data_IF_094030132987
#
_entry.id   IF_094030132987
#
_cell.length_a   1.000
_cell.length_b   1.000
_cell.length_c   1.000
_cell.angle_alpha   90.00
_cell.angle_beta   90.00
_cell.angle_gamma   90.00
#
_symmetry.space_group_name_H-M   'P 1'
#
loop_
_entity.id
_entity.type
_entity.pdbx_description
1 polymer ?
#
# COMPACT_ATOMS: atom_id res chain seq x y z
N UNK A 1 -1.65 3.10 -2.59
CA UNK A 1 -2.92 3.60 -3.36
C UNK A 1 -3.21 5.11 -3.83
N UNK A 2 -1.88 5.57 -5.00
CA UNK A 2 -2.11 6.87 -5.12
C UNK A 2 -3.61 8.03 -6.07
N UNK A 3 -4.74 7.65 -5.06
CA UNK A 3 -5.89 8.20 -5.42
C UNK A 3 -6.30 9.64 -5.73
N UNK A 4 -4.81 10.18 -5.65
CA UNK A 4 -5.52 11.69 -6.18
C UNK A 4 -5.56 11.74 -7.23
N UNK A 5 -5.27 10.98 -7.97
CA UNK A 5 -6.32 11.20 -9.66
C UNK A 5 -7.62 11.47 -9.46
N UNK A 6 -8.29 10.82 -8.51
CA UNK A 6 -9.91 11.16 -9.08
C UNK A 6 -9.66 12.59 -8.25
N UNK A 7 -9.51 13.15 -7.38
CA UNK A 7 -9.28 14.49 -6.70
C UNK A 7 -8.50 15.64 -8.07
N UNK A 8 -7.67 15.19 -8.39
CA UNK A 8 -7.55 16.13 -9.33
C UNK A 8 -8.39 16.60 -10.88
N UNK A 9 -8.34 15.40 -11.27
CA UNK A 9 -9.55 15.43 -12.44
C UNK A 9 -10.75 15.88 -12.05
N UNK A 10 -11.19 15.92 -11.22
CA UNK A 10 -12.94 16.30 -10.85
C UNK A 10 -12.81 17.68 -10.03
N UNK A 11 -11.59 18.36 -9.59
CA UNK A 11 -11.41 19.44 -9.01
C UNK A 11 -11.07 20.23 -10.19
N UNK A 12 -10.47 19.78 -11.09
CA UNK A 12 -9.98 20.34 -12.82
C UNK A 12 -11.59 20.60 -13.13
N UNK A 13 -12.21 19.66 -13.70
CA UNK A 13 -13.03 19.66 -14.17
C UNK A 13 -14.42 20.64 -13.74
N UNK A 14 -14.67 20.72 -12.22
CA UNK A 14 -15.54 21.56 -11.38
C UNK A 14 -14.46 23.00 -11.69
N UNK A 15 -13.53 23.52 -11.49
CA UNK A 15 -12.98 24.58 -11.85
C UNK A 15 -13.25 24.89 -12.95
N UNK A 16 -13.05 24.16 -14.27
CA UNK A 16 -13.38 24.53 -15.53
C UNK A 16 -14.97 24.86 -15.70
N UNK A 17 -15.58 24.17 -15.58
CA UNK A 17 -17.70 23.87 -15.54
C UNK A 17 -17.33 25.50 -14.23
N UNK A 18 -17.43 26.01 -13.51
CA UNK A 18 -17.68 27.22 -12.77
C UNK A 18 -16.90 28.08 -13.26
N UNK A 19 -15.83 28.13 -13.71
CA UNK A 19 -15.06 29.32 -14.84
C UNK A 19 -16.33 29.62 -16.10
N UNK A 20 -16.62 28.58 -16.83
CA UNK A 20 -17.57 28.83 -17.35
C UNK A 20 -18.61 29.29 -17.54
N UNK A 21 -19.25 29.26 -16.20
CA UNK A 21 -20.70 29.76 -15.71
C UNK A 21 -20.12 30.84 -15.03
N UNK A 22 -19.13 31.47 -15.22
CA UNK A 22 -18.68 32.93 -14.46
C UNK A 22 -19.04 33.06 -12.92
N UNK A 23 -18.78 31.39 -12.51
CA UNK A 23 -19.34 31.59 -11.18
C UNK A 23 -18.21 31.33 -10.42
N UNK A 24 -17.58 33.27 -10.15
CA UNK A 24 -16.20 33.48 -9.48
C UNK A 24 -16.50 33.24 -8.35
N UNK A 25 -18.11 33.72 -7.62
CA UNK A 25 -18.37 34.17 -5.90
C UNK A 25 -18.10 32.37 -5.16
N UNK A 26 -18.23 31.29 -5.96
CA UNK A 26 -18.59 30.00 -5.72
C UNK A 26 -17.25 29.37 -5.85
N UNK A 27 -16.24 29.88 -7.12
CA UNK A 27 -14.86 29.31 -6.78
C UNK A 27 -14.20 29.55 -5.50
N UNK A 28 -13.87 31.28 -5.25
CA UNK A 28 -13.26 31.78 -4.31
C UNK A 28 -13.69 31.29 -2.68
N UNK A 29 -15.16 31.65 -2.41
CA UNK A 29 -15.73 30.69 -1.62
C UNK A 29 -15.31 29.20 -0.93
N UNK A 30 -15.35 28.37 -1.97
CA UNK A 30 -14.68 26.82 -1.87
C UNK A 30 -13.08 26.81 -2.02
N UNK A 31 -12.26 27.73 -2.33
CA UNK A 31 -10.93 27.87 -2.60
C UNK A 31 -10.42 28.10 -0.66
N UNK A 32 -11.43 29.84 -0.11
CA UNK A 32 -11.44 29.62 0.92
C UNK A 32 -11.45 28.83 2.23
N UNK A 33 -12.88 27.77 1.78
CA UNK A 33 -12.99 26.89 3.02
C UNK A 33 -11.86 25.80 2.58
N UNK A 34 -11.38 25.05 1.26
CA UNK A 34 -10.16 24.29 1.21
C UNK A 34 -8.95 24.85 2.42
N UNK A 35 -8.77 25.96 1.82
CA UNK A 35 -7.65 26.76 2.58
C UNK A 35 -7.86 26.84 3.91
N UNK A 36 -8.65 27.30 4.18
CA UNK A 36 -8.81 27.05 6.31
C UNK A 36 -8.93 25.92 6.55
N UNK A 37 -9.37 24.85 6.41
CA UNK A 37 -9.11 23.55 6.60
C UNK A 37 -7.65 23.09 6.00
N UNK A 38 -6.81 23.06 5.59
CA UNK A 38 -5.68 22.88 5.50
C UNK A 38 -4.62 23.72 6.63
N UNK A 39 -5.09 25.08 6.65
CA UNK A 39 -4.37 26.04 8.20
C UNK A 39 -4.42 25.35 9.20
N UNK A 40 -5.83 25.41 9.64
CA UNK A 40 -6.58 24.83 10.50
C UNK A 40 -5.50 23.51 11.46
N UNK A 41 -5.31 22.55 10.56
CA UNK A 41 -4.15 21.66 10.65
C UNK A 41 -2.68 21.88 10.97
N UNK A 42 -2.33 22.73 9.49
CA UNK A 42 -0.77 22.69 9.14
C UNK A 42 -0.31 23.82 10.66
N UNK A 43 -0.98 24.21 10.90
CA UNK A 43 -0.51 25.59 11.77
C UNK A 43 -0.31 24.78 12.70
N UNK A 44 -1.34 24.11 13.98
CA UNK A 44 -1.11 23.47 15.04
C UNK A 44 0.31 22.42 14.88
N UNK A 45 0.09 21.63 14.10
CA UNK A 45 1.38 20.20 13.38
C UNK A 45 2.66 21.44 13.60
N UNK A 46 2.84 22.68 12.48
CA UNK A 46 4.21 23.30 12.46
C UNK A 46 4.64 23.54 13.94
N UNK A 47 3.48 24.15 14.69
CA UNK A 47 4.35 24.85 16.00
C UNK A 47 4.32 23.68 16.85
N UNK A 48 3.90 22.41 16.93
CA UNK A 48 4.11 21.19 17.50
C UNK A 48 5.51 20.71 17.20
N UNK A 49 6.02 20.38 15.89
CA UNK A 49 7.19 20.16 15.33
C UNK A 49 8.61 21.32 15.49
N UNK A 50 8.30 22.62 15.80
CA UNK A 50 9.34 23.56 15.64
C UNK A 50 9.64 23.55 17.08
N UNK A 51 8.61 22.90 18.10
CA UNK A 51 8.04 23.59 19.65
C UNK A 51 9.62 22.43 19.91
N UNK A 52 9.59 21.16 19.49
CA UNK A 52 10.35 20.08 19.84
C UNK A 52 11.18 19.63 19.16
N UNK A 53 12.09 20.48 18.12
CA UNK A 53 12.86 20.40 17.49
C UNK A 53 13.18 19.45 16.07
N UNK A 54 11.97 19.21 16.07
CA UNK A 54 11.60 17.74 15.15
C UNK A 54 11.08 18.20 13.49
N UNK A 55 11.19 19.65 12.94
CA UNK A 55 10.50 19.80 11.89
C UNK A 55 11.57 19.65 11.32
N UNK A 56 12.87 19.65 10.96
CA UNK A 56 13.64 19.21 10.21
C UNK A 56 13.64 17.75 9.80
N UNK A 57 14.23 16.77 10.87
CA UNK A 57 13.56 15.65 10.69
C UNK A 57 12.68 15.01 9.73
N UNK A 58 11.45 15.61 10.40
CA UNK A 58 10.25 15.51 9.42
C UNK A 58 10.43 15.93 7.71
N UNK A 59 11.20 17.10 7.90
CA UNK A 59 10.61 17.67 6.42
C UNK A 59 11.75 16.19 5.44
N UNK A 60 12.86 16.19 6.21
CA UNK A 60 13.93 15.04 5.51
C UNK A 60 13.17 13.68 4.76
N UNK A 61 12.48 13.22 6.27
CA UNK A 61 11.63 12.36 6.04
C UNK A 61 10.49 12.19 5.00
N UNK A 62 9.68 13.44 4.60
CA UNK A 62 8.67 13.69 4.49
C UNK A 62 9.19 13.80 2.51
N UNK A 63 9.94 14.70 2.45
CA UNK A 63 10.67 15.31 1.04
C UNK A 63 11.80 14.42 0.49
N UNK A 64 13.17 14.43 1.54
CA UNK A 64 14.18 13.72 0.75
C UNK A 64 14.03 12.51 0.55
N UNK A 65 14.06 12.19 1.70
CA UNK A 65 13.53 9.98 1.38
C UNK A 65 12.26 9.82 0.95
N UNK A 66 10.96 10.19 0.76
CA UNK A 66 10.16 10.12 -0.03
C UNK A 66 10.73 10.21 -2.29
N UNK A 67 10.98 11.43 -1.55
CA UNK A 67 11.21 11.65 -3.47
C UNK A 67 12.67 10.86 -3.90
N UNK A 68 14.01 10.47 -2.82
CA UNK A 68 14.72 9.41 -3.25
C UNK A 68 14.16 7.71 -3.43
N UNK A 69 13.27 7.83 -2.76
CA UNK A 69 12.72 6.47 -3.02
C UNK A 69 11.19 6.78 -4.19
N UNK A 70 10.68 7.64 -4.33
CA UNK A 70 9.94 8.06 -5.73
C UNK A 70 10.67 7.68 -7.16
N UNK A 71 11.74 8.16 -6.60
CA UNK A 71 12.96 8.40 -8.34
C UNK A 71 13.44 7.26 -7.92
N UNK A 72 13.86 6.24 -7.43
CA UNK A 72 14.11 4.88 -7.28
C UNK A 72 13.73 3.86 -8.96
N UNK A 73 14.43 3.25 -8.96
CA UNK A 73 14.34 1.79 -10.26
C UNK A 73 13.26 0.99 -9.99
N UNK A 74 11.86 1.79 -9.70
CA UNK A 74 10.97 0.72 -10.24
C UNK A 74 10.48 0.05 -11.20
N UNK A 75 9.84 -0.73 -11.48
CA UNK A 75 9.54 -1.43 -12.96
C UNK A 75 9.28 -0.04 -13.81
N UNK A 76 10.20 -0.42 -14.63
CA UNK A 76 10.14 0.09 -16.18
C UNK A 76 8.80 0.37 -16.68
N UNK A 77 8.44 1.59 -16.91
CA UNK A 77 7.38 2.06 -17.66
C UNK A 77 6.69 1.30 -18.70
N UNK A 78 7.82 0.67 -19.65
CA UNK A 78 7.34 -0.73 -20.69
C UNK A 78 7.05 -1.50 -20.17
N UNK A 79 7.86 -2.23 -19.14
CA UNK A 79 7.24 -3.48 -18.20
C UNK A 79 5.68 -3.10 -17.42
N UNK A 80 5.76 -2.05 -16.61
CA UNK A 80 4.57 -1.74 -16.08
C UNK A 80 3.48 -1.56 -17.04
N UNK A 81 3.69 -1.31 -17.85
CA UNK A 81 2.53 -1.06 -19.50
C UNK A 81 2.39 -2.76 -19.70
N UNK A 82 3.27 -3.64 -20.17
CA UNK A 82 2.75 -4.78 -19.96
C UNK A 82 2.15 -5.40 -19.34
N UNK A 83 3.01 -5.84 -17.83
CA UNK A 83 2.03 -5.84 -16.67
C UNK A 83 0.76 -5.46 -16.80
N UNK A 84 0.21 -4.04 -16.84
CA UNK A 84 -1.31 -3.75 -16.59
C UNK A 84 -1.63 -4.31 -17.32
N UNK A 85 -1.22 -4.62 -19.24
CA UNK A 85 -2.33 -5.07 -20.10
C UNK A 85 -2.74 -6.74 -19.91
N UNK A 86 -1.75 -7.59 -19.51
CA UNK A 86 -1.87 -8.43 -19.44
C UNK A 86 -2.95 -9.09 -17.55
N UNK A 87 -2.78 -7.74 -16.89
CA UNK A 87 -3.84 -7.97 -15.60
C UNK A 87 -5.40 -7.42 -16.44
N UNK A 88 -5.91 -6.76 -17.08
CA UNK A 88 -6.49 -5.87 -17.62
C UNK A 88 -7.32 -6.86 -18.61
N UNK A 89 -5.99 -7.65 -19.47
CA UNK A 89 -6.63 -9.15 -19.76
C UNK A 89 -7.01 -10.01 -19.41
N UNK A 90 -6.48 -10.59 -18.46
CA UNK A 90 -6.99 -11.56 -17.30
C UNK A 90 -8.39 -11.35 -16.70
N UNK A 91 -8.27 -9.86 -16.69
CA UNK A 91 -9.84 -9.83 -15.69
C UNK A 91 -10.74 -9.42 -16.71
N UNK A 92 -10.19 -9.28 -18.26
CA UNK A 92 -11.68 -9.37 -18.96
C UNK A 92 -12.01 -7.54 -19.07
N UNK A 93 -11.03 -6.85 -18.56
CA UNK A 93 -11.67 -5.13 -18.08
C UNK A 93 -11.39 -4.33 -19.49
N UNK A 94 -10.06 -4.52 -20.37
CA UNK A 94 -10.34 -4.29 -21.70
C UNK A 94 -11.62 -4.36 -22.94
N UNK A 95 -11.80 -6.00 -22.83
CA UNK A 95 -12.99 -6.38 -23.13
C UNK A 95 -14.09 -5.43 -22.97
N UNK A 96 -14.53 -5.88 -21.60
CA UNK A 96 -15.71 -4.85 -20.91
C UNK A 96 -15.63 -3.32 -21.72
N UNK A 97 -14.74 -2.71 -21.86
CA UNK A 97 -14.50 -1.12 -21.82
C UNK A 97 -14.67 -1.25 -23.54
N UNK A 98 -14.27 -1.90 -24.29
CA UNK A 98 -14.34 -1.65 -25.80
C UNK A 98 -16.10 -2.31 -25.97
N UNK A 99 -16.51 -3.13 -25.32
CA UNK A 99 -18.11 -3.54 -25.78
C UNK A 99 -19.01 -2.32 -25.06
N UNK A 100 -18.28 -1.77 -24.26
CA UNK A 100 -19.52 -0.71 -23.54
C UNK A 100 -19.13 0.46 -24.64
N UNK A 101 -17.99 0.97 -24.92
CA UNK A 101 -18.14 1.87 -25.68
C UNK A 101 -18.79 1.63 -27.20
N UNK A 102 -18.57 0.37 -27.88
CA UNK A 102 -19.11 0.02 -28.95
C UNK A 102 -20.99 0.03 -28.60
N UNK A 103 -21.64 -0.11 -27.43
CA UNK A 103 -23.01 0.36 -27.06
C UNK A 103 -23.13 1.59 -26.72
N UNK A 104 -22.55 2.07 -26.97
CA UNK A 104 -22.92 3.55 -25.85
C UNK A 104 -22.62 4.67 -27.12
N UNK A 105 -21.38 4.26 -27.93
CA UNK A 105 -21.59 5.13 -29.25
C UNK A 105 -20.76 6.39 -28.82
N UNK A 106 -19.16 6.16 -29.38
CA UNK A 106 -18.21 7.15 -28.76
C UNK A 106 -18.79 8.43 -29.01
N UNK A 107 -19.29 9.32 -28.12
CA UNK A 107 -19.44 11.04 -28.15
C UNK A 107 -18.24 11.59 -27.30
N UNK A 108 -18.22 13.16 -27.03
CA UNK A 108 -17.94 13.88 -26.49
C UNK A 108 -17.69 13.79 -24.85
N UNK A 109 -18.86 13.02 -24.33
CA UNK A 109 -19.20 12.72 -22.51
C UNK A 109 -17.91 11.57 -22.41
N UNK A 110 -18.32 10.50 -23.52
CA UNK A 110 -17.86 9.09 -23.42
C UNK A 110 -16.53 9.47 -23.38
N UNK A 111 -15.95 10.13 -24.61
CA UNK A 111 -14.32 10.04 -24.74
C UNK A 111 -13.67 11.24 -23.77
N UNK A 112 -14.41 12.15 -22.40
CA UNK A 112 -13.74 12.81 -21.38
C UNK A 112 -13.81 11.25 -20.13
N UNK A 113 -14.69 10.90 -20.46
CA UNK A 113 -14.56 9.73 -19.41
C UNK A 113 -13.46 8.67 -19.89
N UNK A 114 -13.30 8.19 -21.03
CA UNK A 114 -12.20 6.99 -21.30
C UNK A 114 -11.00 7.97 -21.25
N UNK A 115 -10.89 8.73 -21.06
CA UNK A 115 -9.76 10.01 -20.41
C UNK A 115 -9.30 10.02 -19.08
N UNK A 116 -10.57 10.22 -18.58
CA UNK A 116 -10.27 10.55 -17.39
C UNK A 116 -9.84 8.67 -16.25
N UNK A 117 -10.51 7.33 -17.13
CA UNK A 117 -9.97 6.08 -16.78
C UNK A 117 -8.34 5.96 -17.10
N UNK A 118 -8.10 6.91 -18.22
CA UNK A 118 -6.84 6.76 -19.12
C UNK A 118 -5.83 7.25 -17.81
N UNK A 119 -6.28 8.46 -17.32
CA UNK A 119 -5.53 9.50 -16.65
C UNK A 119 -5.68 9.05 -15.77
N UNK A 120 -6.54 8.27 -14.63
CA UNK A 120 -6.51 7.51 -13.37
C UNK A 120 -5.81 6.16 -13.52
N UNK A 121 -5.57 5.63 -14.53
CA UNK A 121 -4.71 4.32 -14.66
C UNK A 121 -3.40 4.87 -14.90
N UNK A 122 -2.58 5.83 -15.27
CA UNK A 122 -1.51 6.32 -15.67
C UNK A 122 -0.95 6.84 -13.91
N UNK A 123 -1.77 7.35 -13.18
CA UNK A 123 -1.68 7.85 -12.08
C UNK A 123 -1.50 7.00 -10.92
N UNK A 124 -2.32 5.96 -11.14
CA UNK A 124 -2.40 4.60 -10.03
C UNK A 124 -0.38 4.12 -10.31
N UNK A 125 0.45 4.52 -11.48
CA UNK A 125 1.61 4.16 -11.68
C UNK A 125 2.96 4.55 -11.58
N UNK A 126 2.69 6.12 -11.46
CA UNK A 126 3.34 6.77 -11.07
C UNK A 126 4.56 6.53 -10.18
N UNK A 127 4.30 5.51 -9.09
CA UNK A 127 4.91 5.12 -8.23
C UNK A 127 6.07 3.86 -8.79
N UNK A 128 5.74 3.34 -9.98
CA UNK A 128 6.60 2.70 -10.83
C UNK A 128 6.53 1.48 -10.28
N UNK A 129 5.42 1.01 -9.15
CA UNK A 129 5.32 -0.28 -8.69
C UNK A 129 3.98 -1.04 -9.25
N UNK A 130 4.08 -2.68 -9.47
CA UNK A 130 2.96 -3.24 -9.90
C UNK A 130 2.04 -3.94 -8.56
N UNK A 131 1.75 -2.80 -7.49
CA UNK A 131 1.18 -3.31 -6.59
C UNK A 131 -0.34 -3.28 -7.12
N UNK A 132 -0.89 -4.56 -6.87
CA UNK A 132 -2.73 -4.63 -7.41
C UNK A 132 -3.60 -3.69 -6.66
N UNK A 133 -3.57 -3.21 -5.48
CA UNK A 133 -4.31 -2.58 -4.37
C UNK A 133 -4.06 -0.85 -5.05
N UNK A 134 -2.81 -0.58 -5.96
CA UNK A 134 -2.93 0.40 -6.55
C UNK A 134 -3.88 1.25 -7.75
N UNK A 135 -4.77 0.04 -8.42
CA UNK A 135 -5.48 -0.23 -8.89
C UNK A 135 -6.62 -0.25 -8.25
N UNK A 136 -7.36 0.18 -7.23
CA UNK A 136 -8.28 -0.23 -6.30
C UNK A 136 -9.28 1.50 -7.00
N UNK A 137 -8.66 2.21 -7.39
CA UNK A 137 -8.76 3.80 -7.69
C UNK A 137 -9.50 3.23 -9.11
N UNK A 138 -9.39 2.18 -9.94
CA UNK A 138 -10.41 2.11 -11.12
C UNK A 138 -11.54 1.46 -11.16
N UNK A 139 -12.15 0.66 -9.74
CA UNK A 139 -12.89 0.23 -9.71
C UNK A 139 -14.26 0.79 -10.00
N UNK A 140 -14.36 2.04 -9.17
CA UNK A 140 -15.32 2.77 -9.26
C UNK A 140 -15.61 3.55 -10.69
N UNK A 141 -14.41 3.56 -11.49
CA UNK A 141 -14.47 4.58 -12.88
C UNK A 141 -15.09 2.81 -13.48
N UNK A 142 -14.70 1.84 -13.39
CA UNK A 142 -15.40 0.73 -14.45
C UNK A 142 -16.52 0.36 -14.00
N UNK A 143 -17.84 1.15 -13.29
CA UNK A 143 -19.27 0.68 -13.21
C UNK A 143 -19.77 1.14 -13.87
N UNK A 144 -19.83 1.99 -14.27
CA UNK A 144 -20.16 2.42 -15.68
C UNK A 144 -20.44 1.91 -17.14
N UNK A 145 -19.45 0.73 -17.17
CA UNK A 145 -19.10 0.19 -18.40
C UNK A 145 -19.14 -1.26 -18.48
N UNK A 146 -19.20 -1.60 -17.03
CA UNK A 146 -19.79 -3.08 -16.53
C UNK A 146 -21.27 -2.96 -16.13
N UNK A 147 -22.15 -1.66 -15.47
CA UNK A 147 -23.48 -2.01 -16.07
C UNK A 147 -24.03 -1.78 -17.21
N UNK A 148 -23.63 -0.82 -18.01
CA UNK A 148 -23.90 -0.70 -20.02
C UNK A 148 -23.65 -2.07 -20.45
N UNK A 149 -23.10 -2.54 -20.38
CA UNK A 149 -22.49 -4.12 -20.93
C UNK A 149 -23.60 -5.38 -19.75
N UNK A 150 -23.55 -5.31 -18.57
CA UNK A 150 -24.83 -6.24 -18.13
C UNK A 150 -26.03 -5.69 -18.63
N UNK A 151 -26.89 -4.17 -18.84
CA UNK A 151 -28.04 -3.72 -18.96
C UNK A 151 -28.24 -4.60 -20.99
N UNK A 152 -27.34 -3.89 -21.12
CA UNK A 152 -27.47 -4.37 -22.79
C UNK A 152 -27.80 -6.13 -22.77
N UNK A 153 -26.89 -6.42 -22.21
CA UNK A 153 -26.79 -8.29 -22.19
C UNK A 153 -28.17 -8.72 -21.88
N UNK A 154 -28.87 -8.33 -20.56
CA UNK A 154 -29.85 -8.72 -19.65
C UNK A 154 -31.12 -7.74 -20.66
N UNK A 155 -31.12 -6.88 -21.55
CA UNK A 155 -32.64 -6.14 -22.06
C UNK A 155 -32.23 -6.50 -23.51
N UNK A 156 -31.64 -6.79 -24.58
CA UNK A 156 -31.37 -7.33 -25.32
C UNK A 156 -31.36 -8.96 -25.94
N UNK A 157 -30.57 -9.31 -24.98
CA UNK A 157 -30.09 -10.57 -25.29
C UNK A 157 -31.59 -12.00 -24.34
N UNK A 158 -31.96 -12.57 -24.45
CA UNK A 158 -33.36 -13.13 -24.06
C UNK A 158 -32.60 -14.19 -23.39
N UNK A 159 -32.17 -13.76 -22.12
CA UNK A 159 -31.79 -14.55 -20.71
C UNK A 159 -32.62 -15.59 -20.12
N UNK A 160 -32.58 -16.36 -20.49
CA UNK A 160 -33.08 -17.59 -19.81
C UNK A 160 -32.20 -18.04 -18.48
N UNK A 161 -33.17 -18.69 -17.46
CA UNK A 161 -32.68 -19.36 -16.54
C UNK A 161 -31.03 -20.24 -16.76
N UNK A 162 -31.72 -21.10 -17.86
CA UNK A 162 -30.16 -21.78 -18.27
C UNK A 162 -29.21 -21.12 -18.83
N UNK A 163 -29.30 -19.87 -19.33
CA UNK A 163 -28.00 -19.04 -19.86
C UNK A 163 -27.40 -19.08 -18.78
N UNK A 164 -28.30 -18.12 -17.50
CA UNK A 164 -27.43 -17.16 -16.34
C UNK A 164 -26.75 -18.65 -15.65
N UNK A 165 -27.32 -20.08 -15.67
CA UNK A 165 -26.87 -20.63 -14.54
C UNK A 165 -25.26 -21.14 -15.30
N UNK A 166 -24.96 -21.41 -16.85
CA UNK A 166 -24.15 -21.36 -17.43
C UNK A 166 -23.27 -20.46 -17.30
N UNK A 167 -23.79 -19.68 -17.38
CA UNK A 167 -22.53 -18.09 -17.41
C UNK A 167 -22.20 -18.28 -15.98
N UNK A 168 -22.87 -18.34 -15.13
CA UNK A 168 -22.71 -18.56 -13.71
C UNK A 168 -21.77 -19.25 -13.52
N UNK A 169 -21.51 -21.02 -13.62
CA UNK A 169 -21.04 -21.69 -13.72
C UNK A 169 -19.73 -21.85 -14.71
N UNK A 170 -19.33 -21.25 -15.55
CA UNK A 170 -18.80 -21.00 -16.89
C UNK A 170 -17.48 -19.99 -16.06
N UNK A 171 -18.16 -19.20 -15.68
CA UNK A 171 -17.37 -18.14 -14.97
C UNK A 171 -16.89 -18.63 -13.26
N UNK A 172 -17.58 -19.15 -12.52
CA UNK A 172 -17.16 -20.39 -11.27
C UNK A 172 -15.86 -20.99 -11.87
N UNK A 173 -15.71 -22.16 -12.65
CA UNK A 173 -14.79 -23.31 -13.26
C UNK A 173 -13.45 -21.99 -13.27
N UNK A 174 -13.98 -21.10 -14.43
CA UNK A 174 -12.61 -20.23 -14.90
C UNK A 174 -12.14 -19.57 -13.66
N UNK A 175 -12.49 -19.57 -12.90
CA UNK A 175 -12.01 -18.43 -11.19
C UNK A 175 -11.97 -19.73 -10.27
N UNK A 176 -12.12 -20.22 -10.45
CA UNK A 176 -11.78 -21.94 -9.27
C UNK A 176 -10.47 -21.94 -9.02
N UNK A 177 -8.98 -21.71 -9.98
CA UNK A 177 -8.21 -21.42 -9.25
C UNK A 177 -7.48 -19.96 -8.45
N UNK A 178 -8.52 -19.55 -8.67
CA UNK A 178 -8.10 -18.22 -8.32
C UNK A 178 -8.90 -18.37 -6.88
N UNK A 179 -9.99 -19.51 -6.32
CA UNK A 179 -10.38 -19.45 -5.14
C UNK A 179 -9.47 -20.27 -4.24
N UNK A 180 -8.58 -21.15 -5.08
CA UNK A 180 -7.91 -21.79 -4.14
C UNK A 180 -6.77 -21.14 -3.85
N UNK A 181 -6.21 -20.20 -4.89
CA UNK A 181 -4.99 -19.14 -4.28
C UNK A 181 -5.50 -18.48 -2.98
N UNK A 182 -6.51 -18.00 -3.75
CA UNK A 182 -7.15 -17.14 -2.13
C UNK A 182 -7.43 -17.55 -0.96
N UNK A 183 -8.02 -18.48 -1.19
CA UNK A 183 -8.09 -19.27 0.47
C UNK A 183 -6.50 -19.74 0.77
N UNK A 184 -5.71 -20.22 0.11
CA UNK A 184 -4.04 -20.67 0.67
C UNK A 184 -3.84 -19.56 0.96
N UNK A 185 -3.52 -18.27 0.70
CA UNK A 185 -3.45 -17.19 1.59
C UNK A 185 -3.90 -16.41 2.26
N UNK A 186 -5.51 -16.95 2.41
CA UNK A 186 -6.17 -16.80 3.93
C UNK A 186 -5.41 -17.46 4.68
N UNK A 187 -5.34 -18.55 4.75
CA UNK A 187 -5.27 -19.47 5.86
C UNK A 187 -3.34 -19.22 6.27
N UNK A 188 -2.81 -18.97 5.14
CA UNK A 188 -1.10 -18.64 5.33
C UNK A 188 -1.05 -17.33 6.31
N UNK A 189 -1.82 -16.27 5.93
CA UNK A 189 -1.81 -14.84 6.54
C UNK A 189 -2.35 -15.12 8.15
N UNK A 190 -3.64 -15.84 8.07
CA UNK A 190 -4.04 -16.43 9.62
C UNK A 190 -2.96 -16.88 10.29
N UNK A 191 -2.13 -18.05 10.09
CA UNK A 191 -1.04 -18.48 10.68
C UNK A 191 -0.06 -17.53 11.07
N UNK A 192 0.73 -16.51 9.87
CA UNK A 192 1.34 -15.49 10.43
C UNK A 192 1.07 -14.44 11.27
N UNK A 193 -0.13 -13.86 11.56
CA UNK A 193 -0.83 -13.16 12.38
C UNK A 193 -0.80 -13.97 13.98
N UNK A 194 -1.12 -15.17 14.40
CA UNK A 194 -1.07 -16.17 15.48
C UNK A 194 0.22 -16.02 15.92
N UNK A 195 1.62 -16.28 14.67
CA UNK A 195 2.97 -16.52 15.41
C UNK A 195 3.17 -14.87 15.89
N UNK A 196 3.03 -13.54 14.88
CA UNK A 196 3.19 -12.60 15.70
C UNK A 196 2.32 -12.55 16.86
N UNK A 197 1.09 -12.43 16.92
CA UNK A 197 0.55 -12.42 18.30
C UNK A 197 1.40 -12.94 19.30
N UNK A 198 1.44 -14.41 19.63
CA UNK A 198 2.25 -15.43 20.44
C UNK A 198 3.52 -14.99 20.92
N UNK A 199 4.56 -14.74 19.76
CA UNK A 199 5.35 -13.88 19.71
C UNK A 199 5.99 -12.42 20.83
N UNK A 200 4.61 -11.54 20.37
CA UNK A 200 4.36 -10.21 20.98
C UNK A 200 3.83 -10.55 22.53
N UNK A 201 3.47 -10.98 22.82
CA UNK A 201 2.83 -11.73 24.05
C UNK A 201 3.73 -12.86 24.55
N UNK A 202 4.69 -13.19 24.47
CA UNK A 202 5.56 -14.03 25.04
C UNK A 202 6.87 -12.65 25.39
N UNK A 203 6.97 -11.66 24.83
CA UNK A 203 7.75 -10.57 24.56
C UNK A 203 7.15 -10.13 25.79
N UNK A 204 6.09 -9.59 25.86
CA UNK A 204 5.37 -8.56 26.82
C UNK A 204 5.65 -9.08 28.19
N UNK A 205 5.13 -10.63 28.31
CA UNK A 205 5.40 -11.66 29.60
C UNK A 205 6.45 -11.89 29.94
N UNK A 206 8.03 -11.79 29.23
CA UNK A 206 9.01 -11.70 29.69
C UNK A 206 10.02 -10.68 29.64
N UNK A 207 9.74 -9.03 29.46
CA UNK A 207 9.92 -8.17 29.42
C UNK A 207 9.34 -6.53 30.33
N UNK A 208 10.20 -5.43 30.95
CA UNK A 208 9.59 -4.85 31.47
C UNK A 208 8.79 -3.51 30.23
N UNK A 209 8.24 -3.01 30.70
CA UNK A 209 7.15 -1.71 29.55
C UNK A 209 8.86 -0.65 29.26
N UNK A 210 9.53 -0.76 30.18
CA UNK A 210 10.65 0.10 29.55
C UNK A 210 11.52 -0.23 28.63
N UNK A 211 11.94 -1.74 28.79
CA UNK A 211 12.85 -2.28 28.00
C UNK A 211 12.02 -2.25 26.39
N UNK A 212 13.41 -2.32 25.35
CA UNK A 212 13.05 -2.24 24.29
C UNK A 212 13.71 -3.38 23.20
N UNK A 213 12.90 -3.42 22.55
CA UNK A 213 13.56 -4.87 21.62
C UNK A 213 13.27 -4.47 19.85
N UNK A 214 13.85 -4.81 18.86
CA UNK A 214 14.27 -5.01 17.48
C UNK A 214 13.77 -6.21 16.83
N UNK A 215 13.31 -5.68 16.08
CA UNK A 215 12.29 -6.62 14.80
C UNK A 215 12.50 -6.25 13.51
N UNK A 216 13.57 -7.66 13.35
CA UNK A 216 14.47 -7.20 11.94
C UNK A 216 13.38 -7.64 10.62
N UNK A 217 13.36 -6.69 9.83
CA UNK A 217 12.40 -6.81 9.09
C UNK A 217 11.33 -7.49 8.64
N UNK A 218 10.72 -7.36 9.83
CA UNK A 218 8.89 -7.70 10.00
C UNK A 218 8.40 -6.61 10.33
N UNK A 219 6.84 -7.16 10.45
CA UNK A 219 6.10 -6.34 10.56
C UNK A 219 5.63 -5.49 11.93
N UNK A 220 5.31 -4.18 11.85
CA UNK A 220 5.49 -3.53 12.88
C UNK A 220 4.26 -4.26 14.21
N UNK A 221 3.80 -4.87 14.14
CA UNK A 221 2.61 -5.70 14.61
C UNK A 221 3.34 -6.38 16.13
N UNK A 222 4.39 -6.83 15.85
CA UNK A 222 5.04 -7.22 17.16
C UNK A 222 5.43 -6.42 18.31
N UNK A 223 5.51 -5.11 17.83
CA UNK A 223 5.46 -4.09 18.93
C UNK A 223 4.44 -3.41 19.63
N UNK A 224 3.26 -3.85 18.38
CA UNK A 224 2.21 -3.60 19.13
C UNK A 224 1.42 -4.44 20.11
N UNK A 225 1.16 -5.51 20.08
CA UNK A 225 1.42 -6.88 20.66
C UNK A 225 2.23 -7.36 21.54
N UNK A 226 3.39 -6.76 21.79
CA UNK A 226 4.22 -6.72 23.35
C UNK A 226 4.50 -5.23 23.66
N UNK A 227 3.51 -4.04 23.35
CA UNK A 227 3.51 -3.43 24.23
C UNK A 227 5.16 -2.42 24.76
N UNK A 228 5.82 -3.22 23.93
CA UNK A 228 7.23 -2.35 23.74
C UNK A 228 7.51 -1.40 22.44
N UNK A 229 8.73 -0.52 23.00
CA UNK A 229 8.77 0.78 21.74
C UNK A 229 10.13 -0.31 21.28
N UNK A 230 10.40 0.70 20.29
CA UNK A 230 11.38 -0.32 19.42
C UNK A 230 13.12 0.39 19.87
N UNK A 231 13.72 -0.19 19.92
CA UNK A 231 15.11 0.20 20.05
C UNK A 231 15.63 1.37 18.96
N UNK A 232 15.20 1.19 18.09
CA UNK A 232 15.79 2.02 17.08
C UNK A 232 14.77 3.29 16.60
N UNK A 233 14.59 4.08 15.46
CA UNK A 233 13.60 4.96 15.10
C UNK A 233 13.25 4.86 13.41
N UNK A 234 14.14 3.32 12.95
CA UNK A 234 14.10 2.69 12.20
C UNK A 234 13.64 1.90 11.67
N UNK A 235 11.76 1.77 11.06
CA UNK A 235 11.27 0.63 10.47
C UNK A 235 12.04 0.11 9.03
N UNK A 236 11.86 -1.28 9.15
CA UNK A 236 12.55 -1.60 7.56
C UNK A 236 11.52 -1.63 6.70
N UNK A 237 11.18 -0.88 5.69
CA UNK A 237 10.65 -0.44 4.74
C UNK A 237 11.43 -1.20 2.91
N UNK A 238 11.16 -2.03 2.92
CA UNK A 238 12.01 -2.12 1.48
C UNK A 238 11.88 -1.54 0.16
N UNK A 239 10.93 -0.51 0.15
CA UNK A 239 11.19 0.71 -0.52
C UNK A 239 12.17 1.57 -0.64
N UNK A 240 13.12 1.71 0.93
CA UNK A 240 14.36 2.75 1.35
C UNK A 240 15.41 2.00 0.81
N UNK A 241 16.43 2.63 0.51
CA UNK A 241 17.61 2.11 0.21
C UNK A 241 17.94 2.83 1.84
N UNK A 242 18.78 1.24 1.96
CA UNK A 242 19.57 1.33 3.78
C UNK A 242 20.64 1.98 3.77
N UNK A 243 21.25 2.23 2.50
CA UNK A 243 22.81 2.89 2.28
C UNK A 243 22.22 4.58 2.83
N UNK A 244 21.18 5.03 3.33
CA UNK A 244 20.61 6.51 3.47
C UNK A 244 20.64 6.66 5.48
N UNK A 245 20.66 5.02 5.74
CA UNK A 245 20.72 5.18 7.40
C UNK A 245 21.13 3.69 7.91
N UNK A 246 22.19 3.26 7.26
CA UNK A 246 22.24 2.07 7.74
C UNK A 246 23.43 2.47 8.79
N UNK A 247 24.41 3.53 8.76
CA UNK A 247 25.58 3.68 10.14
C UNK A 247 24.94 4.44 11.39
N UNK A 248 23.67 5.27 11.37
CA UNK A 248 22.87 5.76 11.88
C UNK A 248 21.93 4.37 12.61
N UNK A 249 21.49 3.20 11.91
CA UNK A 249 20.90 2.57 12.44
C UNK A 249 21.37 1.13 13.16
N UNK A 250 22.84 0.89 12.90
CA UNK A 250 24.00 0.02 13.11
C UNK A 250 24.22 0.93 14.85
N UNK A 251 24.71 2.41 14.61
CA UNK A 251 24.73 3.38 16.48
C UNK A 251 23.63 3.12 17.41
N UNK A 252 22.68 3.45 16.53
CA UNK A 252 21.14 3.09 17.36
C UNK A 252 21.15 1.63 18.17
N UNK A 253 21.55 0.31 17.59
CA UNK A 253 21.47 -0.89 17.81
C UNK A 253 22.18 -0.80 18.93
N UNK A 254 23.43 -0.77 18.65
CA UNK A 254 24.54 -1.08 19.81
C UNK A 254 24.87 0.09 20.96
N UNK A 255 23.82 1.19 20.63
CA UNK A 255 23.74 2.12 22.34
C UNK A 255 22.77 1.87 22.67
N UNK A 256 20.93 1.79 22.20
CA UNK A 256 19.92 0.90 22.53
C UNK A 256 20.02 -0.09 23.42
N UNK A 257 21.03 -1.57 22.89
CA UNK A 257 20.98 -2.57 23.12
C UNK A 257 19.65 -3.59 23.52
N UNK A 258 18.60 -4.03 22.31
CA UNK A 258 17.38 -3.81 22.54
C UNK A 258 17.43 -5.36 23.69
N UNK A 259 16.74 -5.76 24.83
CA UNK A 259 16.44 -6.86 25.35
C UNK A 259 16.15 -8.29 24.65
N UNK A 260 15.67 -7.62 23.85
CA UNK A 260 14.58 -8.65 22.38
C UNK A 260 15.14 -8.36 21.29
N UNK A 261 15.36 -9.57 20.39
CA UNK A 261 16.09 -8.91 18.67
C UNK A 261 14.85 -10.04 18.15
N UNK A 262 14.55 -9.89 17.31
CA UNK A 262 13.12 -10.86 16.73
C UNK A 262 13.60 -11.08 15.09
N UNK A 263 13.79 -12.22 15.02
CA UNK A 263 14.44 -12.43 13.06
C UNK A 263 13.37 -13.83 12.93
N UNK A 264 13.25 -13.45 11.37
CA UNK A 264 12.79 -14.71 10.90
C UNK A 264 13.50 -15.57 10.18
N UNK A 265 13.35 -17.10 10.15
CA UNK A 265 13.94 -18.06 9.52
C UNK A 265 14.32 -18.14 8.43
N UNK A 266 13.15 -17.10 7.75
CA UNK A 266 13.48 -16.89 6.11
C UNK A 266 14.44 -16.00 6.15
N UNK A 267 15.36 -14.92 6.70
CA UNK A 267 15.50 -14.15 7.08
C UNK A 267 17.45 -14.72 7.12
N UNK A 268 17.41 -15.02 8.33
CA UNK A 268 18.56 -16.25 9.00
C UNK A 268 19.54 -16.50 7.81
N UNK A 269 18.71 -17.33 6.98
CA UNK A 269 19.51 -18.18 6.01
C UNK A 269 19.66 -17.64 4.50
N UNK A 270 19.34 -16.89 4.35
CA UNK A 270 19.48 -16.26 3.13
C UNK A 270 20.39 -14.79 3.16
N UNK A 271 20.44 -14.29 2.11
CA UNK A 271 21.19 -13.20 2.07
C UNK A 271 20.70 -11.88 2.57
N UNK A 272 19.28 -11.92 3.25
CA UNK A 272 18.42 -11.09 2.91
C UNK A 272 18.19 -10.29 4.78
N UNK A 273 18.87 -11.01 5.68
CA UNK A 273 19.49 -10.47 6.66
C UNK A 273 20.59 -9.87 6.70
N UNK A 274 20.80 -8.91 7.34
CA UNK A 274 21.93 -7.89 7.40
C UNK A 274 22.52 -8.59 8.16
N UNK A 275 24.10 -8.59 7.07
CA UNK A 275 25.37 -9.03 7.99
C UNK A 275 25.55 -8.66 9.35
N UNK A 276 25.54 -7.23 9.83
CA UNK A 276 25.43 -6.62 10.72
C UNK A 276 24.93 -6.84 12.11
N UNK A 277 23.74 -7.26 11.91
CA UNK A 277 22.33 -7.67 12.61
C UNK A 277 22.93 -9.41 13.34
N UNK A 278 23.54 -10.24 12.32
CA UNK A 278 23.79 -11.49 11.96
C UNK A 278 25.01 -11.74 12.92
N UNK A 279 25.81 -10.74 13.07
CA UNK A 279 27.31 -11.30 13.82
C UNK A 279 26.55 -10.75 14.76
N UNK A 280 26.14 -9.63 15.12
CA UNK A 280 25.64 -8.74 16.13
C UNK A 280 24.72 -9.80 17.35
N UNK A 281 23.72 -10.65 17.02
CA UNK A 281 23.02 -11.60 17.43
C UNK A 281 24.16 -12.19 17.62
N UNK A 282 24.47 -13.00 17.01
CA UNK A 282 25.81 -14.47 17.18
C UNK A 282 26.52 -14.24 18.46
N UNK A 283 27.05 -12.96 18.74
CA UNK A 283 27.98 -12.64 19.71
C UNK A 283 27.44 -11.79 20.88
N UNK A 284 25.95 -11.07 21.00
CA UNK A 284 25.65 -10.66 21.79
C UNK A 284 23.97 -11.45 22.65
N UNK A 285 23.44 -12.24 21.51
CA UNK A 285 22.61 -12.60 22.46
C UNK A 285 22.55 -14.18 21.82
N UNK A 286 20.78 -15.05 23.06
CA UNK A 286 20.82 -16.22 22.79
C UNK A 286 19.59 -16.21 22.36
N UNK A 287 19.40 -17.13 21.24
CA UNK A 287 17.83 -17.83 20.99
C UNK A 287 17.33 -18.36 22.68
N UNK A 288 16.20 -17.76 22.54
CA UNK A 288 15.48 -18.03 24.22
C UNK A 288 13.90 -18.44 23.57
N UNK A 289 13.49 -17.98 22.05
CA UNK A 289 11.86 -18.60 22.19
C UNK A 289 11.54 -18.68 20.33
N UNK A 290 11.07 -19.90 19.73
CA UNK A 290 10.54 -19.84 18.79
C UNK A 290 8.95 -20.01 18.38
N UNK A 291 8.42 -19.14 17.72
CA UNK A 291 6.87 -19.37 16.81
C UNK A 291 6.81 -19.77 15.57
N UNK A 292 6.31 -20.65 15.40
CA UNK A 292 6.51 -21.02 13.64
C UNK A 292 8.07 -20.51 12.99
N UNK A 293 8.17 -19.40 12.13
CA UNK A 293 9.27 -18.79 11.35
C UNK A 293 9.74 -17.77 12.43
N UNK A 294 9.17 -17.42 13.43
CA UNK A 294 10.14 -16.44 14.49
C UNK A 294 10.85 -16.91 15.26
N UNK A 295 11.74 -15.91 15.20
CA UNK A 295 12.82 -16.51 16.63
C UNK A 295 12.83 -15.42 17.20
N UNK A 296 13.28 -15.46 18.99
CA UNK A 296 13.40 -14.25 19.84
C UNK A 296 14.55 -14.42 20.27
N UNK A 297 15.67 -13.92 20.25
CA UNK A 297 17.09 -13.92 20.75
C UNK A 297 16.62 -12.88 22.18
N UNK A 298 17.67 -13.52 23.35
CA UNK A 298 17.74 -12.54 24.22
C UNK A 298 19.12 -12.19 24.28
N UNK A 299 19.27 -10.74 25.42
CA UNK A 299 20.29 -10.49 24.97
C UNK A 299 21.49 -11.25 26.70
N UNK A 300 22.47 -11.78 26.10
CA UNK A 300 23.23 -12.17 26.85
C UNK A 300 24.08 -11.03 28.03
N UNK A 301 24.08 -10.99 29.50
CA UNK A 301 23.86 -10.42 30.28
C UNK A 301 25.56 -10.31 30.63
#
# INVERSE_FOLDING_TARGET
>A
ANMISIWIFFTIILFIVQLKKKNYKFLLKYSVYFSTGIFLVLIPTLIYLIKNNILHDMLYQAFYVNFTYAGGDGVGIVNLGIWLLKLLKDMNVILIVLIANIILKINKRLMIYNLFLAFATYMAFLSKRDYYHYLIVIIPILIPYTSTVFNYVFTKVKLNIINIALITISTFVLYLSGVEHFTKSLIGRHNTDIAFAKTGEYIKNNTNSEEKIYVHRLSGTIYLQSERLAATKYFFIPAINEDIYYDDFKNEIEKNKPEYIVLSNYFINNEKCDEFIKEYVDKNYTEEHQEDHLVVYKKIK
#
